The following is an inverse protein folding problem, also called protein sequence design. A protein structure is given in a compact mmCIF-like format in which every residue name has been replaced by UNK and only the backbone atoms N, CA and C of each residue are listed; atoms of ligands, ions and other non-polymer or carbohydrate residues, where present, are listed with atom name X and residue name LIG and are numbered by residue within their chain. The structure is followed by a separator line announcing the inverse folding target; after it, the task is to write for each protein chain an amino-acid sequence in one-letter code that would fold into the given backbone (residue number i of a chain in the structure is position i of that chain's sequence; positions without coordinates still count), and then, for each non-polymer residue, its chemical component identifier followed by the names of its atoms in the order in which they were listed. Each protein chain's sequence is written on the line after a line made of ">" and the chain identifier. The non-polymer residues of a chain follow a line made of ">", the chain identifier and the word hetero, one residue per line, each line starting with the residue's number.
data_IF_913668986573
#
_entry.id   IF_913668986573
#
_cell.length_a   1.000
_cell.length_b   1.000
_cell.length_c   1.000
_cell.angle_alpha   90.00
_cell.angle_beta   90.00
_cell.angle_gamma   90.00
#
_symmetry.space_group_name_H-M   'P 1'
#
loop_
_entity.id
_entity.type
_entity.pdbx_description
1 polymer ?
#
# COMPACT_ATOMS: atom_id res chain seq x y z
N UNK A 1 -10.33 -9.24 -10.74
CA UNK A 1 -9.92 -8.08 -10.71
C UNK A 1 -11.05 -6.99 -10.55
N UNK A 2 -11.05 -5.97 -9.46
CA UNK A 2 -11.54 -5.56 -8.81
C UNK A 2 -11.08 -3.71 -9.59
N UNK A 3 -12.26 -3.00 -10.22
CA UNK A 3 -11.66 -2.00 -10.79
C UNK A 3 -11.25 -0.69 -9.68
N UNK A 4 -10.40 -0.38 -9.44
CA UNK A 4 -8.92 1.02 -8.77
C UNK A 4 -10.44 1.98 -8.80
N UNK A 5 -11.22 1.85 -7.99
CA UNK A 5 -12.24 2.91 -7.67
C UNK A 5 -11.74 3.70 -6.67
N UNK A 6 -11.90 4.73 -6.97
CA UNK A 6 -11.39 6.06 -5.60
C UNK A 6 -12.69 6.48 -4.62
N UNK A 7 -12.45 6.67 -3.73
CA UNK A 7 -13.24 7.01 -2.60
C UNK A 7 -12.74 8.09 -2.21
N UNK A 8 -13.44 8.94 -1.33
CA UNK A 8 -12.89 9.87 -0.11
C UNK A 8 -12.86 9.11 0.96
N UNK A 9 -11.77 9.27 1.72
CA UNK A 9 -11.70 8.42 3.23
C UNK A 9 -10.60 8.59 3.94
N UNK A 10 -10.03 8.23 4.86
CA UNK A 10 -8.72 8.54 5.95
C UNK A 10 -7.86 7.90 4.74
N UNK A 11 -6.55 7.69 4.74
CA UNK A 11 -5.43 7.12 4.59
C UNK A 11 -5.47 6.33 5.10
N UNK A 12 -5.32 4.93 5.22
CA UNK A 12 -4.46 3.82 6.02
C UNK A 12 -3.21 3.34 6.05
N UNK A 13 -2.34 4.08 5.34
CA UNK A 13 -0.68 3.45 4.59
C UNK A 13 -0.13 4.45 5.84
N UNK A 14 0.21 5.47 5.22
CA UNK A 14 1.22 6.07 5.88
C UNK A 14 1.03 7.80 6.66
N UNK A 15 0.28 8.24 5.72
CA UNK A 15 0.03 9.97 5.94
C UNK A 15 -1.31 10.42 6.88
N UNK A 16 -1.82 9.16 7.58
CA UNK A 16 -2.79 9.44 7.88
C UNK A 16 -4.11 10.56 7.89
N UNK A 17 -3.94 11.16 6.69
CA UNK A 17 -4.96 12.44 6.64
C UNK A 17 -6.22 12.15 5.86
N UNK A 18 -7.61 12.52 6.91
CA UNK A 18 -8.58 12.27 6.89
C UNK A 18 -9.04 12.66 5.24
N UNK A 19 -10.03 12.78 4.95
CA UNK A 19 -10.74 12.91 3.45
C UNK A 19 -10.35 13.23 2.41
N UNK A 20 -9.00 12.44 1.69
CA UNK A 20 -8.43 12.02 0.75
C UNK A 20 -9.36 11.26 -0.09
N UNK A 21 -9.30 12.04 -1.11
CA UNK A 21 -9.57 10.12 -2.62
C UNK A 21 -8.49 9.52 -2.17
N UNK A 22 -8.73 8.07 -1.50
CA UNK A 22 -8.02 6.81 -1.39
C UNK A 22 -8.90 5.59 -2.36
N UNK A 23 -7.82 4.81 -2.80
CA UNK A 23 -7.97 3.85 -2.95
C UNK A 23 -8.06 2.30 -2.52
N UNK A 24 -8.50 1.16 -2.66
CA UNK A 24 -8.10 0.10 -1.96
C UNK A 24 -7.16 -0.48 -2.26
N UNK A 25 -6.14 -1.01 -1.52
CA UNK A 25 -4.98 -1.32 -1.74
C UNK A 25 -4.61 -3.06 -1.58
N UNK A 26 -5.57 -3.48 -0.42
CA UNK A 26 -5.47 -4.62 -0.94
C UNK A 26 -5.66 -5.23 1.02
N UNK A 27 -6.26 -6.31 1.29
CA UNK A 27 -6.35 -6.77 2.92
C UNK A 27 -4.62 -6.80 3.75
N UNK A 28 -4.83 -6.24 4.82
CA UNK A 28 -3.87 -6.57 5.59
C UNK A 28 -3.88 -6.99 6.88
N UNK A 29 -3.12 -8.33 6.85
CA UNK A 29 -3.44 -8.99 8.57
C UNK A 29 -2.35 -8.44 10.06
N UNK A 30 -2.73 -8.24 10.60
CA UNK A 30 -1.55 -7.87 11.99
C UNK A 30 -2.53 -8.51 13.22
N UNK A 31 -1.39 -8.82 13.87
CA UNK A 31 -2.05 -9.50 15.54
C UNK A 31 -3.10 -10.49 15.36
N UNK A 32 -3.61 -11.56 13.96
CA UNK A 32 -4.69 -12.13 13.65
C UNK A 32 -5.22 -11.68 13.56
N UNK A 33 -5.62 -10.13 13.05
CA UNK A 33 -6.83 -9.68 12.51
C UNK A 33 -6.35 -8.86 11.33
N UNK A 34 -7.37 -9.13 10.59
CA UNK A 34 -7.37 -8.82 9.18
C UNK A 34 -8.67 -7.15 8.85
N UNK A 35 -7.81 -6.65 7.96
CA UNK A 35 -8.89 -5.24 7.77
C UNK A 35 -8.42 -4.74 5.68
N UNK A 36 -9.21 -3.91 5.57
CA UNK A 36 -9.08 -3.92 4.20
C UNK A 36 -8.55 -2.34 4.20
N UNK A 37 -7.38 -2.15 3.17
CA UNK A 37 -6.61 -1.16 3.33
C UNK A 37 -6.70 -0.04 2.30
N UNK A 38 -6.79 0.97 2.61
CA UNK A 38 -7.42 2.33 1.99
C UNK A 38 -6.33 3.31 1.56
N UNK A 39 -5.34 3.64 0.89
CA UNK A 39 -4.32 4.80 0.56
C UNK A 39 -4.06 5.72 -0.58
N UNK A 40 -4.29 6.70 -0.26
CA UNK A 40 -3.75 7.75 -1.11
C UNK A 40 -3.03 7.35 -2.08
N UNK A 41 -3.04 8.31 -3.33
CA UNK A 41 -1.94 8.26 -4.53
C UNK A 41 -0.36 8.71 -3.74
N UNK A 42 -0.32 9.78 -3.21
CA UNK A 42 1.25 9.61 -2.77
C UNK A 42 1.52 8.69 -1.92
N UNK A 43 1.13 7.96 -1.30
CA UNK A 43 1.66 7.24 -0.31
C UNK A 43 1.25 5.30 -0.86
N UNK A 44 0.26 5.46 -2.29
CA UNK A 44 0.84 4.67 -3.27
C UNK A 44 1.82 4.44 -3.91
N UNK A 45 2.48 5.92 -4.23
CA UNK A 45 3.32 5.92 -5.21
C UNK A 45 4.74 5.53 -3.89
N UNK A 46 4.74 6.17 -2.46
CA UNK A 46 6.10 5.73 -1.79
C UNK A 46 6.71 3.90 -1.37
N UNK A 47 5.26 4.00 -1.23
CA UNK A 47 4.96 2.37 -1.32
C UNK A 47 5.31 1.22 -2.53
N UNK A 48 4.90 1.85 -3.26
CA UNK A 48 5.56 0.77 -4.89
C UNK A 48 7.36 1.79 -5.06
N UNK A 49 7.65 2.67 -4.37
CA UNK A 49 9.16 3.36 -4.85
C UNK A 49 9.95 1.81 -3.51
N UNK A 50 9.01 1.62 -2.50
CA UNK A 50 9.76 0.62 -1.64
C UNK A 50 9.87 -0.98 -1.78
N UNK A 51 8.81 -1.28 -2.00
CA UNK A 51 8.69 -2.78 -3.06
C UNK A 51 9.79 -2.78 -4.26
N UNK A 52 10.06 -1.49 -5.13
CA UNK A 52 11.40 -1.65 -6.52
C UNK A 52 12.09 -1.95 -5.42
N UNK A 53 12.66 -0.92 -4.10
CA UNK A 53 14.09 -1.14 -3.67
C UNK A 53 14.17 -2.67 -3.38
N UNK A 54 13.52 -2.56 -2.52
CA UNK A 54 13.21 -4.67 -1.81
C UNK A 54 13.61 -5.29 -2.66
N UNK A 55 13.03 -5.30 -4.16
CA UNK A 55 12.95 -6.26 -5.60
C UNK A 55 14.14 -6.41 -5.69
N UNK A 56 15.11 -5.03 -6.09
CA UNK A 56 16.26 -4.83 -6.23
C UNK A 56 17.40 -5.69 -5.60
N UNK A 57 17.20 -5.53 -3.71
CA UNK A 57 17.74 -5.83 -2.79
C UNK A 57 17.64 -7.50 -3.16
N UNK A 58 16.53 -7.88 -3.46
CA UNK A 58 16.56 -9.17 -3.23
C UNK A 58 17.21 -9.64 -4.94
N UNK A 59 17.02 -9.94 -5.63
CA UNK A 59 17.77 -9.50 -6.62
C UNK A 59 19.30 -9.64 -6.96
N UNK A 60 19.46 -8.94 -6.29
CA UNK A 60 21.32 -8.72 -6.01
C UNK A 60 21.83 -9.80 -4.95
N UNK A 61 20.83 -10.63 -4.17
CA UNK A 61 21.31 -11.60 -2.89
C UNK A 61 21.85 -12.46 -3.95
N UNK A 62 23.30 -13.13 -3.63
CA UNK A 62 23.76 -14.22 -4.63
C UNK A 62 22.69 -15.48 -3.98
N UNK A 63 22.36 -16.04 -5.30
CA UNK A 63 21.99 -17.26 -5.37
C UNK A 63 22.26 -17.79 -4.39
N UNK A 64 22.13 -18.86 -2.84
CA UNK A 64 22.11 -19.33 -2.12
C UNK A 64 22.42 -21.07 -2.83
#
# INVERSE_FOLDING_TARGET
>A
MRPRTWTTGRCRLYCLRPQVPVVWFGPVRTEGQQAELYACEDCVQTLNALVREALRQRDRAPAR
#
